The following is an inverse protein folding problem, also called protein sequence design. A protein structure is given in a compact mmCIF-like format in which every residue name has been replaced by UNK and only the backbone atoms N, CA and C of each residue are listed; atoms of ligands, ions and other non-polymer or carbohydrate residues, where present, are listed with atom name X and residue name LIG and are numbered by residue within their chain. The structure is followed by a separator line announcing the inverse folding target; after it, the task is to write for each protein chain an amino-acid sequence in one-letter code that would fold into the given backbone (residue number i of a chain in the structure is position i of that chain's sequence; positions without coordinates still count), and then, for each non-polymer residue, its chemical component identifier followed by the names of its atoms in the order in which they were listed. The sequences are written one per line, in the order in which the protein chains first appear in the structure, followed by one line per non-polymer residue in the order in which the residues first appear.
data_IF_099345322406
#
_entry.id   IF_099345322406
#
_cell.length_a   1.000
_cell.length_b   1.000
_cell.length_c   1.000
_cell.angle_alpha   90.00
_cell.angle_beta   90.00
_cell.angle_gamma   90.00
#
_symmetry.space_group_name_H-M   'P 1'
#
loop_
_entity.id
_entity.type
_entity.pdbx_description
1 polymer ?
#
# COMPACT_ATOMS: atom_id res chain seq x y z
N UNK A 1 16.81 -1.20 13.24
CA UNK A 1 16.45 0.24 13.52
C UNK A 1 14.87 0.64 13.88
N UNK A 2 14.52 0.89 15.14
CA UNK A 2 12.84 1.30 15.24
C UNK A 2 12.96 3.03 16.01
N UNK A 3 11.56 3.18 15.54
CA UNK A 3 11.34 4.83 16.07
C UNK A 3 11.61 4.73 17.25
N UNK A 4 11.59 3.70 18.35
CA UNK A 4 12.18 3.82 19.92
C UNK A 4 13.87 4.34 19.81
N UNK A 5 13.78 3.52 18.92
CA UNK A 5 15.81 3.82 18.43
C UNK A 5 16.00 5.19 18.36
N UNK A 6 15.72 5.66 17.28
CA UNK A 6 15.45 7.17 16.93
C UNK A 6 15.12 8.02 18.22
N UNK A 7 13.97 7.52 18.84
CA UNK A 7 13.46 8.40 20.08
C UNK A 7 14.68 8.52 21.19
N UNK A 8 14.97 7.49 21.27
CA UNK A 8 16.38 7.03 22.35
C UNK A 8 18.10 8.23 21.92
N UNK A 9 17.91 8.26 20.85
CA UNK A 9 19.44 8.31 20.51
C UNK A 9 19.26 10.40 20.37
N UNK A 10 18.02 10.27 20.03
CA UNK A 10 17.69 11.63 20.18
C UNK A 10 17.19 12.71 21.01
N UNK A 11 17.16 11.90 22.19
CA UNK A 11 16.66 12.28 23.31
C UNK A 11 15.43 13.09 23.26
N UNK A 12 14.40 12.37 22.76
CA UNK A 12 13.02 12.98 22.73
C UNK A 12 11.84 11.67 22.91
N UNK A 13 10.52 11.89 23.29
CA UNK A 13 10.09 10.88 23.10
C UNK A 13 9.61 10.20 21.93
N UNK A 14 9.09 9.40 21.71
CA UNK A 14 8.70 8.43 20.44
C UNK A 14 7.44 9.16 19.72
N UNK A 15 6.68 9.79 20.70
CA UNK A 15 5.64 10.76 20.09
C UNK A 15 6.06 11.99 19.67
N UNK A 16 7.35 12.32 19.90
CA UNK A 16 8.18 13.54 19.46
C UNK A 16 8.44 13.30 18.07
N UNK A 17 9.22 12.28 17.87
CA UNK A 17 10.08 11.64 16.86
C UNK A 17 8.32 11.54 16.00
N UNK A 18 7.36 10.95 15.60
CA UNK A 18 6.20 10.41 15.20
C UNK A 18 5.81 11.59 14.31
N UNK A 19 5.66 12.91 15.43
CA UNK A 19 4.93 14.14 15.13
C UNK A 19 6.79 14.68 14.21
N UNK A 20 7.47 15.18 14.20
CA UNK A 20 8.40 15.21 13.21
C UNK A 20 8.88 14.44 12.00
N UNK A 21 8.67 12.99 12.00
CA UNK A 21 8.20 12.37 10.49
C UNK A 21 7.40 12.63 10.07
N UNK A 22 6.16 12.86 10.54
CA UNK A 22 4.64 13.21 9.82
C UNK A 22 4.56 14.97 9.59
N UNK A 23 5.80 15.71 9.38
CA UNK A 23 5.52 17.21 9.60
C UNK A 23 4.40 17.79 10.91
N UNK A 24 4.15 17.47 11.66
CA UNK A 24 3.16 18.00 12.54
C UNK A 24 3.41 18.99 12.91
N UNK A 25 2.70 20.51 12.62
CA UNK A 25 3.28 21.81 13.36
C UNK A 25 3.78 21.78 14.56
N UNK A 26 2.99 21.30 15.78
CA UNK A 26 3.66 21.52 17.18
C UNK A 26 4.79 21.68 17.12
N UNK A 27 5.67 21.00 16.09
CA UNK A 27 7.46 20.73 16.78
C UNK A 27 8.32 21.72 16.20
N UNK A 28 8.92 22.06 17.31
CA UNK A 28 9.75 23.39 17.05
C UNK A 28 11.11 22.58 16.45
N UNK A 29 11.84 24.12 15.66
CA UNK A 29 12.61 23.70 14.45
C UNK A 29 13.72 23.03 15.39
N UNK A 30 14.51 22.95 16.48
CA UNK A 30 14.94 22.65 17.25
C UNK A 30 15.17 21.35 17.12
N UNK A 31 14.04 20.67 17.47
CA UNK A 31 13.92 19.20 17.83
C UNK A 31 13.62 19.04 16.46
N UNK A 32 12.79 19.37 16.06
CA UNK A 32 12.82 18.91 14.24
C UNK A 32 14.08 18.68 13.17
N UNK A 33 15.00 19.43 13.61
CA UNK A 33 16.56 19.65 13.01
C UNK A 33 17.25 17.82 13.76
N UNK A 34 17.10 17.95 14.85
CA UNK A 34 17.88 17.18 15.74
C UNK A 34 17.08 15.72 15.25
N UNK A 35 15.78 15.82 15.44
CA UNK A 35 15.34 14.35 15.51
C UNK A 35 15.85 13.70 13.47
N UNK A 36 15.78 14.91 12.64
CA UNK A 36 16.20 14.62 11.28
C UNK A 36 17.36 14.13 10.86
N UNK A 37 18.50 15.05 11.59
CA UNK A 37 19.62 14.64 11.48
C UNK A 37 20.09 13.37 12.25
N UNK A 38 19.25 12.41 12.90
CA UNK A 38 19.01 11.17 13.50
C UNK A 38 18.69 10.71 12.37
N UNK A 39 17.60 10.33 11.69
CA UNK A 39 16.79 9.78 10.68
C UNK A 39 17.94 9.55 9.44
N UNK A 40 18.75 10.56 8.91
CA UNK A 40 19.42 10.56 7.99
C UNK A 40 21.17 10.18 8.41
N UNK A 41 21.61 9.88 9.75
CA UNK A 41 23.01 9.54 9.77
C UNK A 41 22.73 7.92 10.01
N UNK A 42 21.52 7.71 10.47
CA UNK A 42 21.23 6.25 10.58
C UNK A 42 20.46 5.53 9.42
N UNK A 43 19.97 6.08 8.12
CA UNK A 43 18.94 5.84 7.23
C UNK A 43 18.24 5.52 7.75
N UNK A 44 17.00 5.68 8.33
CA UNK A 44 16.13 5.47 9.26
C UNK A 44 14.63 5.41 8.01
N UNK A 45 14.37 4.12 7.66
CA UNK A 45 12.99 4.27 6.77
C UNK A 45 11.58 3.72 7.82
N UNK A 46 10.89 5.24 8.39
CA UNK A 46 9.48 4.77 8.85
C UNK A 46 9.31 3.51 8.28
N UNK A 47 8.61 3.03 9.13
CA UNK A 47 7.53 1.83 8.64
C UNK A 47 6.32 2.35 8.63
N UNK A 48 5.85 2.23 7.57
CA UNK A 48 4.51 2.15 7.23
C UNK A 48 3.52 1.46 7.80
N UNK A 49 3.57 0.43 7.91
CA UNK A 49 3.32 -0.47 8.54
C UNK A 49 2.46 -0.19 10.31
N UNK A 50 3.84 0.28 11.21
CA UNK A 50 3.59 0.79 11.79
C UNK A 50 2.44 2.07 11.64
N UNK A 51 2.80 2.88 11.32
CA UNK A 51 1.81 4.10 10.73
C UNK A 51 0.94 4.03 10.34
N UNK A 52 -0.09 2.92 10.17
CA UNK A 52 -1.34 3.14 9.62
C UNK A 52 -2.01 1.93 10.61
N UNK A 53 -1.28 1.49 12.12
CA UNK A 53 -2.20 1.14 13.04
C UNK A 53 -2.74 2.14 13.93
N UNK A 54 -2.35 3.39 13.57
CA UNK A 54 -3.36 4.41 14.13
C UNK A 54 -4.26 4.92 13.26
N UNK A 55 -4.47 4.66 11.54
CA UNK A 55 -5.83 5.10 11.29
C UNK A 55 -6.50 4.11 10.76
N UNK A 56 -7.93 4.33 11.60
CA UNK A 56 -9.12 2.74 11.87
C UNK A 56 -9.81 3.01 10.14
N UNK A 57 -9.34 3.28 9.25
CA UNK A 57 -9.79 3.33 8.18
C UNK A 57 -9.22 3.41 6.81
N UNK A 58 -8.55 2.78 6.06
CA UNK A 58 -7.75 2.66 4.58
C UNK A 58 -8.59 2.97 3.79
N UNK A 59 -8.77 3.91 2.35
CA UNK A 59 -9.23 4.23 1.47
C UNK A 59 -8.67 3.57 0.33
N UNK A 60 -8.05 2.62 0.71
CA UNK A 60 -6.98 2.32 -0.62
C UNK A 60 -8.05 0.85 -1.35
N UNK A 61 -8.01 0.80 -2.91
CA UNK A 61 -8.24 -0.47 -3.20
C UNK A 61 -7.16 -0.69 -4.30
N UNK A 62 -6.88 -1.74 -4.45
CA UNK A 62 -6.08 -2.93 -5.24
C UNK A 62 -6.10 -2.80 -6.26
N UNK A 63 -5.68 -2.36 -7.06
CA UNK A 63 -5.50 -3.12 -8.83
C UNK A 63 -4.37 -3.81 -9.33
N UNK A 64 -4.28 -5.37 -9.34
CA UNK A 64 -2.77 -5.77 -9.95
C UNK A 64 -3.69 -6.10 -11.32
N UNK A 65 -2.32 -5.91 -12.28
CA UNK A 65 -3.11 -6.26 -13.89
C UNK A 65 -1.94 -6.93 -14.27
N UNK A 66 -2.26 -7.93 -14.97
CA UNK A 66 -1.35 -8.77 -15.85
C UNK A 66 -1.29 -8.75 -17.52
N UNK A 67 -0.06 -8.02 -18.02
CA UNK A 67 -0.57 -7.39 -19.10
C UNK A 67 -0.79 -6.57 -19.71
N UNK A 68 -0.42 -5.90 -19.01
CA UNK A 68 -0.62 -4.07 -19.59
C UNK A 68 -0.30 -3.79 -20.62
N UNK A 69 0.84 -4.01 -21.41
CA UNK A 69 0.73 -4.07 -22.95
C UNK A 69 -0.08 -3.83 -23.87
N UNK A 70 -1.81 -4.84 -23.65
CA UNK A 70 -2.83 -5.01 -24.02
C UNK A 70 -3.58 -3.52 -24.11
N UNK A 71 -3.88 -2.91 -25.32
CA UNK A 71 -4.93 -1.24 -25.04
C UNK A 71 -5.97 -1.33 -24.89
N UNK A 72 -6.84 -3.03 -24.74
CA UNK A 72 -7.70 -2.87 -24.28
C UNK A 72 -7.82 -2.75 -22.78
N UNK A 73 -6.80 -3.53 -22.15
CA UNK A 73 -6.86 -2.93 -20.43
C UNK A 73 -6.61 -1.65 -19.70
N UNK A 74 -6.11 -0.32 -20.72
CA UNK A 74 -5.97 0.59 -20.28
C UNK A 74 -7.19 1.60 -20.52
N UNK A 75 -8.22 1.28 -21.39
CA UNK A 75 -9.10 1.74 -21.66
C UNK A 75 -9.97 1.46 -20.15
N UNK A 76 -10.16 -0.05 -20.08
CA UNK A 76 -10.78 -0.54 -18.58
C UNK A 76 -9.81 -0.17 -17.53
N UNK A 77 -8.75 0.19 -17.22
CA UNK A 77 -7.97 0.83 -15.94
C UNK A 77 -8.35 2.06 -15.88
N UNK A 78 -8.21 2.89 -17.11
CA UNK A 78 -8.51 4.44 -16.67
C UNK A 78 -10.29 4.53 -16.12
N UNK A 79 -10.95 3.44 -16.70
CA UNK A 79 -12.54 3.79 -16.25
C UNK A 79 -12.48 3.38 -14.75
N UNK A 80 -11.85 2.37 -14.40
CA UNK A 80 -11.61 1.95 -12.65
C UNK A 80 -11.16 3.05 -12.10
N UNK A 81 -10.01 3.67 -12.57
CA UNK A 81 -8.95 4.72 -11.83
C UNK A 81 -10.13 6.09 -11.74
N UNK A 82 -11.24 6.63 -12.91
CA UNK A 82 -12.27 7.74 -12.51
C UNK A 82 -13.30 6.89 -11.58
N UNK A 83 -14.14 5.90 -11.69
CA UNK A 83 -15.22 5.40 -10.87
C UNK A 83 -14.31 5.52 -9.38
N UNK A 84 -13.39 4.73 -9.01
CA UNK A 84 -12.15 4.40 -7.46
C UNK A 84 -12.33 6.25 -7.47
N UNK A 85 -11.96 7.17 -7.61
CA UNK A 85 -11.59 8.29 -7.43
C UNK A 85 -12.70 9.13 -7.23
N UNK A 86 -14.20 8.96 -7.90
CA UNK A 86 -15.33 9.54 -7.70
C UNK A 86 -16.51 8.76 -6.76
N UNK A 87 -16.26 7.67 -6.36
CA UNK A 87 -16.35 6.69 -5.04
C UNK A 87 -15.62 8.14 -3.81
N UNK A 88 -14.61 8.18 -3.91
CA UNK A 88 -13.82 8.87 -2.78
C UNK A 88 -12.64 8.15 -2.21
N UNK A 89 -12.41 6.79 -3.03
CA UNK A 89 -11.42 5.91 -2.75
C UNK A 89 -10.21 5.68 -3.02
N UNK A 90 -8.92 5.21 -2.91
CA UNK A 90 -7.50 5.89 -3.75
C UNK A 90 -7.18 4.50 -4.56
N UNK A 91 -6.71 4.72 -5.94
CA UNK A 91 -6.21 3.08 -6.63
C UNK A 91 -4.75 3.17 -5.76
N UNK A 92 -4.53 1.94 -5.64
CA UNK A 92 -3.16 1.37 -6.03
C UNK A 92 -3.01 0.50 -6.79
N UNK A 93 -2.45 0.49 -8.01
CA UNK A 93 -1.60 -0.06 -9.10
C UNK A 93 -0.55 -1.04 -9.29
N UNK A 94 -0.88 -2.47 -9.18
CA UNK A 94 0.37 -2.93 -9.31
C UNK A 94 0.59 -3.49 -10.54
N UNK A 95 1.49 -3.74 -11.29
CA UNK A 95 1.99 -4.69 -12.35
C UNK A 95 2.27 -6.05 -12.31
N UNK A 96 2.17 -7.21 -12.58
CA UNK A 96 2.77 -8.48 -12.40
C UNK A 96 2.89 -9.07 -13.96
N UNK A 97 3.93 -9.71 -13.95
CA UNK A 97 4.66 -10.63 -14.82
C UNK A 97 3.30 -11.19 -15.59
N UNK A 98 3.66 -12.25 -16.28
CA UNK A 98 2.75 -13.39 -17.01
C UNK A 98 3.02 -14.65 -16.26
N UNK A 99 4.01 -14.88 -15.19
CA UNK A 99 3.69 -15.72 -14.76
C UNK A 99 4.08 -15.80 -13.25
N UNK A 100 3.83 -14.83 -12.51
CA UNK A 100 3.60 -14.36 -11.14
C UNK A 100 2.37 -14.69 -10.41
N UNK A 101 2.26 -15.35 -9.31
CA UNK A 101 1.15 -15.50 -8.82
C UNK A 101 0.47 -14.17 -8.58
N UNK A 102 -0.66 -14.12 -9.01
CA UNK A 102 -1.67 -12.70 -8.54
C UNK A 102 -2.29 -12.72 -7.33
N UNK A 103 -2.43 -13.87 -7.05
CA UNK A 103 -3.26 -14.22 -5.21
C UNK A 103 -2.11 -13.72 -4.63
N UNK A 104 -1.12 -14.11 -4.27
CA UNK A 104 0.18 -13.83 -3.88
C UNK A 104 0.46 -12.29 -3.72
N UNK A 105 0.75 -12.24 -5.13
CA UNK A 105 1.03 -10.06 -5.09
C UNK A 105 -0.22 -9.36 -4.62
N UNK A 106 -1.62 -9.72 -4.46
CA UNK A 106 -2.55 -9.40 -3.94
C UNK A 106 -2.87 -9.67 -2.64
N UNK A 107 -2.33 -10.78 -1.97
CA UNK A 107 -1.92 -10.81 -0.85
C UNK A 107 -1.19 -10.02 -0.17
N UNK A 108 0.12 -9.70 -0.27
CA UNK A 108 1.15 -9.17 -0.02
C UNK A 108 0.54 -7.99 -0.24
N UNK A 109 0.36 -7.16 -1.01
CA UNK A 109 -0.14 -5.17 -1.18
C UNK A 109 -1.54 -5.43 -0.35
N UNK A 110 -2.52 -6.43 -0.04
CA UNK A 110 -3.35 -5.76 1.26
C UNK A 110 -2.76 -5.77 2.17
N UNK A 111 -1.77 -6.24 2.54
CA UNK A 111 -1.09 -6.24 4.18
C UNK A 111 -0.60 -5.02 3.90
N UNK A 112 0.35 -4.78 3.24
CA UNK A 112 1.29 -3.49 2.66
C UNK A 112 0.56 -2.12 2.78
N UNK A 113 -0.69 -2.46 1.92
CA UNK A 113 -1.48 -0.67 1.68
C UNK A 113 -2.23 -1.21 2.27
N UNK A 114 -2.89 -1.73 3.44
CA UNK A 114 -4.54 -2.11 3.76
C UNK A 114 -5.10 -1.42 3.04
N UNK A 115 -5.99 -2.68 2.28
CA UNK A 115 -6.60 -2.36 1.22
C UNK A 115 -7.65 -3.04 1.45
N UNK A 116 -8.98 -2.24 1.02
CA UNK A 116 -10.12 -2.33 1.52
C UNK A 116 -10.99 -3.35 0.45
N UNK A 117 -10.16 -3.41 -0.87
CA UNK A 117 -10.60 -4.44 -1.63
C UNK A 117 -9.76 -4.52 -3.11
N UNK A 118 -9.70 -5.83 -3.48
CA UNK A 118 -8.92 -5.73 -4.67
C UNK A 118 -9.66 -6.03 -5.95
N UNK A 119 -9.05 -5.69 -6.97
CA UNK A 119 -9.60 -5.99 -8.71
C UNK A 119 -8.28 -6.59 -9.09
N UNK A 120 -8.35 -7.85 -9.40
CA UNK A 120 -7.75 -8.98 -10.27
C UNK A 120 -8.15 -8.39 -12.07
N UNK A 121 -7.01 -7.97 -12.52
CA UNK A 121 -7.45 -8.06 -14.67
C UNK A 121 -6.24 -8.79 -15.28
N UNK A 122 -6.42 -9.50 -16.19
CA UNK A 122 -5.91 -10.30 -16.87
C UNK A 122 -5.68 -11.46 -15.91
N UNK A 123 -6.17 -11.76 -14.96
CA UNK A 123 -6.07 -12.98 -13.81
C UNK A 123 -6.79 -14.65 -14.07
N UNK A 124 -6.50 -15.63 -13.78
CA UNK A 124 -6.43 -16.80 -14.37
C UNK A 124 -7.96 -17.06 -13.18
N UNK A 125 -8.49 -17.91 -13.41
CA UNK A 125 -10.30 -18.20 -12.88
C UNK A 125 -9.75 -19.67 -12.37
N UNK A 126 -9.01 -20.64 -12.26
CA UNK A 126 -8.54 -21.79 -11.32
C UNK A 126 -8.03 -21.73 -9.99
N UNK A 127 -8.00 -20.68 -9.26
CA UNK A 127 -7.51 -20.94 -7.83
C UNK A 127 -8.39 -22.10 -7.02
N UNK A 128 -7.48 -22.82 -6.24
CA UNK A 128 -8.28 -23.62 -5.45
C UNK A 128 -8.42 -22.67 -4.29
N UNK A 129 -9.67 -23.23 -3.25
CA UNK A 129 -9.90 -23.01 -2.09
C UNK A 129 -8.48 -22.14 -0.84
N UNK A 130 -8.40 -22.34 -0.78
CA UNK A 130 -6.99 -22.20 -0.18
C UNK A 130 -6.13 -20.92 -0.57
N UNK A 131 -5.90 -21.13 -1.80
CA UNK A 131 -5.21 -20.11 -2.59
C UNK A 131 -6.05 -18.70 -2.20
N UNK A 132 -7.61 -18.79 -2.76
CA UNK A 132 -8.75 -17.68 -2.30
C UNK A 132 -8.24 -17.17 -0.96
N UNK A 133 -8.45 -18.29 0.20
CA UNK A 133 -7.94 -17.87 1.34
C UNK A 133 -6.90 -16.92 2.07
N UNK A 134 -6.25 -16.83 1.09
CA UNK A 134 -5.37 -16.03 1.17
C UNK A 134 -5.47 -14.23 1.33
N UNK A 135 -6.37 -14.10 0.47
CA UNK A 135 -7.09 -12.90 0.18
C UNK A 135 -7.90 -12.66 1.51
N UNK A 136 -7.88 -11.66 2.25
CA UNK A 136 -8.98 -11.42 3.34
C UNK A 136 -10.22 -10.23 3.23
N UNK A 137 -9.96 -9.56 2.17
CA UNK A 137 -10.73 -8.56 1.56
C UNK A 137 -11.73 -8.87 0.59
N UNK A 138 -12.51 -8.35 -0.07
CA UNK A 138 -13.37 -8.73 -0.82
C UNK A 138 -12.64 -8.10 -2.37
N UNK A 139 -12.71 -9.51 -3.37
CA UNK A 139 -11.93 -8.70 -4.28
C UNK A 139 -13.00 -9.52 -5.96
N UNK A 140 -12.52 -9.19 -6.67
CA UNK A 140 -13.31 -9.61 -8.38
C UNK A 140 -12.18 -9.74 -9.32
N UNK A 141 -12.48 -10.53 -10.33
CA UNK A 141 -11.36 -10.84 -11.20
C UNK A 141 -12.48 -10.55 -12.32
N UNK A 142 -11.58 -9.82 -13.21
CA UNK A 142 -11.66 -9.42 -14.36
C UNK A 142 -10.64 -10.35 -15.69
N UNK A 143 -11.29 -11.61 -16.49
CA UNK A 143 -10.25 -12.05 -17.06
C UNK A 143 -11.17 -11.90 -18.54
N UNK A 144 -10.80 -11.84 -19.56
CA UNK A 144 -10.73 -11.53 -20.87
C UNK A 144 -10.81 -13.14 -21.12
N UNK A 145 -12.24 -13.82 -21.17
CA UNK A 145 -11.58 -15.21 -22.18
C UNK A 145 -11.75 -15.06 -23.70
N UNK A 146 -10.28 -14.98 -23.79
CA UNK A 146 -10.07 -15.81 -25.48
C UNK A 146 -10.30 -17.36 -25.25
N UNK A 147 -11.24 -17.67 -25.76
CA UNK A 147 -11.56 -18.88 -26.01
C UNK A 147 -10.96 -19.04 -27.29
#
# INVERSE_FOLDING_TARGET
MTIKDIAKISGVSVSTVSRVLNNHPDVSEDVRHKVMAVVEEYNYIPNNSARSLGQSKSDNIGLIVRGISNPFYTSIIHEIEQDIEKAGYTLVMQQIGATEDELLAGAMMERDKRLLGLIFLGGRLDYTKEQIAAISVPFVSCSSNNA
#
